data_IF_593247744144
#
_entry.id   IF_593247744144
#
_cell.length_a   1.000
_cell.length_b   1.000
_cell.length_c   1.000
_cell.angle_alpha   90.00
_cell.angle_beta   90.00
_cell.angle_gamma   90.00
#
_symmetry.space_group_name_H-M   'P 1'
#
loop_
_entity.id
_entity.type
_entity.pdbx_description
1 polymer ?
#
# COMPACT_ATOMS: atom_id res chain seq x y z
N UNK A 1 20.27 16.27 -4.85
CA UNK A 1 19.57 16.87 -3.72
C UNK A 1 18.36 16.33 -4.07
N UNK A 2 17.57 15.54 -2.91
CA UNK A 2 16.67 14.55 -3.05
C UNK A 2 15.29 16.06 -3.21
N UNK A 3 14.32 16.01 -3.90
CA UNK A 3 13.25 17.21 -3.58
C UNK A 3 12.54 17.64 -2.45
N UNK A 4 12.66 18.59 -1.73
CA UNK A 4 11.55 18.71 -0.50
C UNK A 4 9.97 19.45 -1.30
N UNK A 5 9.24 18.55 -1.65
CA UNK A 5 8.14 18.43 -1.81
C UNK A 5 6.98 19.46 -0.82
N UNK A 6 6.42 20.31 -1.20
CA UNK A 6 5.61 21.10 0.57
C UNK A 6 4.25 20.02 0.72
N UNK A 7 3.74 20.21 1.85
CA UNK A 7 2.90 19.99 2.19
C UNK A 7 1.39 19.74 1.34
N UNK A 8 1.38 21.08 0.18
CA UNK A 8 0.18 20.50 -0.42
C UNK A 8 0.24 19.36 -1.51
N UNK A 9 1.81 19.50 -2.17
CA UNK A 9 2.61 18.44 -2.65
C UNK A 9 2.44 16.85 -2.07
N UNK A 10 2.60 16.74 -1.17
CA UNK A 10 2.93 15.59 -0.24
C UNK A 10 0.74 15.11 0.05
N UNK A 11 0.39 16.10 0.51
CA UNK A 11 -0.95 16.06 0.15
C UNK A 11 -1.46 15.49 -0.73
N UNK A 12 -1.36 16.34 -2.31
CA UNK A 12 -1.98 15.86 -3.41
C UNK A 12 -1.28 13.93 -3.88
N UNK A 13 -0.37 14.21 -3.45
CA UNK A 13 0.63 12.53 -4.01
C UNK A 13 -0.10 11.45 -3.04
N UNK A 14 -0.35 11.92 -2.01
CA UNK A 14 -1.18 10.65 -0.98
C UNK A 14 -2.88 10.61 -1.61
N UNK A 15 -3.59 11.82 -1.86
CA UNK A 15 -4.70 11.82 -2.56
C UNK A 15 -4.72 10.80 -3.48
N UNK A 16 -3.81 11.19 -4.52
CA UNK A 16 -3.70 10.20 -6.01
C UNK A 16 -3.25 8.56 -5.49
N UNK A 17 -2.57 8.46 -4.15
CA UNK A 17 -2.00 7.29 -4.23
C UNK A 17 -3.18 6.19 -2.84
N UNK A 18 -3.99 6.97 -2.69
CA UNK A 18 -4.51 6.36 -1.64
C UNK A 18 -5.91 6.22 -2.71
N UNK A 19 -6.28 6.79 -3.25
CA UNK A 19 -7.45 6.63 -4.27
C UNK A 19 -7.70 5.96 -5.15
N UNK A 20 -6.40 5.57 -6.29
CA UNK A 20 -5.98 4.65 -6.64
C UNK A 20 -5.79 3.18 -5.93
N UNK A 21 -5.13 3.49 -4.83
CA UNK A 21 -5.14 1.71 -4.24
C UNK A 21 -6.56 1.13 -3.54
N UNK A 22 -7.17 1.95 -2.90
CA UNK A 22 -8.45 1.28 -2.95
C UNK A 22 -9.04 0.78 -4.05
N UNK A 23 -8.82 1.63 -5.36
CA UNK A 23 -9.55 0.61 -6.50
C UNK A 23 -8.76 -0.93 -6.52
N UNK A 24 -7.55 -0.66 -6.66
CA UNK A 24 -6.52 -1.82 -6.39
C UNK A 24 -7.03 -3.01 -5.01
N UNK A 25 -7.74 -2.20 -4.19
CA UNK A 25 -8.38 -3.13 -2.93
C UNK A 25 -9.67 -3.68 -3.04
N UNK A 26 -10.37 -3.41 -4.17
CA UNK A 26 -11.20 -3.63 -4.52
C UNK A 26 -13.04 -2.63 -4.49
N UNK A 27 -12.17 -1.42 -4.45
CA UNK A 27 -13.12 -0.04 -4.33
C UNK A 27 -13.69 0.38 -5.29
N UNK A 28 -15.01 0.86 -5.27
CA UNK A 28 -15.57 1.37 -6.31
C UNK A 28 -15.06 3.30 -6.50
N UNK A 29 -15.92 3.59 -7.13
CA UNK A 29 -15.37 5.49 -8.21
C UNK A 29 -15.68 5.77 -6.33
N UNK A 30 -16.68 5.61 -5.51
CA UNK A 30 -17.39 6.44 -4.43
C UNK A 30 -15.94 6.23 -3.39
N UNK A 31 -15.84 5.16 -2.93
CA UNK A 31 -14.76 4.77 -2.01
C UNK A 31 -13.05 5.59 -2.95
N UNK A 32 -13.11 5.75 -4.23
CA UNK A 32 -11.76 6.27 -4.49
C UNK A 32 -11.79 7.67 -4.21
N UNK A 33 -12.94 8.53 -4.66
CA UNK A 33 -13.25 9.84 -4.20
C UNK A 33 -13.02 10.47 -3.00
N UNK A 34 -13.70 9.31 -2.19
CA UNK A 34 -13.85 10.15 -0.57
C UNK A 34 -12.38 9.42 -0.31
N UNK A 35 -11.49 8.27 -0.40
CA UNK A 35 -10.31 8.27 -0.09
C UNK A 35 -9.13 9.28 -0.42
N UNK A 36 -9.67 9.85 -1.44
CA UNK A 36 -8.38 10.69 -2.23
C UNK A 36 -8.47 11.97 -1.16
N UNK A 37 -9.72 12.69 -0.72
CA UNK A 37 -9.91 13.68 -0.13
C UNK A 37 -9.21 13.30 1.54
N UNK A 38 -9.73 12.11 1.77
CA UNK A 38 -9.21 11.35 3.28
C UNK A 38 -7.59 11.77 3.68
N UNK A 39 -7.79 10.96 2.03
CA UNK A 39 -5.60 10.67 2.43
C UNK A 39 -5.28 12.20 1.81
N UNK A 40 -5.78 13.19 1.14
CA UNK A 40 -5.25 14.38 0.51
C UNK A 40 -5.37 15.03 2.16
N UNK A 41 -6.38 15.26 2.87
CA UNK A 41 -6.58 15.94 3.98
C UNK A 41 -5.63 15.28 5.06
N UNK A 42 -5.44 14.09 5.09
CA UNK A 42 -4.42 13.79 6.36
C UNK A 42 -3.30 13.88 5.84
N UNK A 43 -2.60 13.71 5.17
CA UNK A 43 -0.92 13.61 4.84
C UNK A 43 -0.84 15.42 4.46
N UNK A 44 -1.98 16.15 4.04
CA UNK A 44 -1.30 17.50 3.97
C UNK A 44 -1.05 17.77 5.53
N UNK A 45 -2.20 17.86 6.34
CA UNK A 45 -1.79 17.91 8.02
C UNK A 45 -0.53 17.04 8.46
N UNK A 46 -0.51 16.00 8.32
CA UNK A 46 0.64 15.14 8.71
C UNK A 46 2.11 16.09 8.37
N UNK A 47 2.23 16.52 7.04
CA UNK A 47 2.85 16.69 6.55
C UNK A 47 3.32 18.38 6.81
N UNK A 48 2.45 19.10 7.06
CA UNK A 48 2.43 20.38 7.85
C UNK A 48 3.27 20.31 9.27
N UNK A 49 2.48 19.51 9.72
CA UNK A 49 2.63 19.46 11.20
C UNK A 49 4.26 18.96 11.31
N UNK A 50 5.03 18.25 10.75
CA UNK A 50 6.18 17.58 10.74
C UNK A 50 7.44 18.66 10.17
N UNK A 51 6.26 19.86 9.57
CA UNK A 51 7.45 20.99 8.82
C UNK A 51 7.63 22.14 10.03
N UNK A 52 6.44 21.91 10.69
CA UNK A 52 7.02 23.01 12.04
C UNK A 52 7.57 22.02 13.18
N UNK A 53 8.25 21.03 13.03
CA UNK A 53 9.28 20.36 13.76
C UNK A 53 8.52 20.10 15.13
N UNK A 54 6.97 19.24 15.07
CA UNK A 54 6.41 18.74 16.14
C UNK A 54 6.53 16.79 15.60
N UNK A 55 6.49 16.31 16.61
CA UNK A 55 6.70 15.25 17.05
C UNK A 55 6.34 14.08 15.96
N UNK A 56 6.94 12.49 15.62
CA UNK A 56 6.42 12.09 14.30
C UNK A 56 5.20 11.38 14.95
N UNK A 57 4.91 10.88 15.95
CA UNK A 57 3.55 10.92 16.61
C UNK A 57 2.51 10.94 16.40
N UNK A 58 2.71 12.85 17.09
CA UNK A 58 1.41 13.30 16.96
C UNK A 58 0.78 13.86 16.05
N UNK A 59 1.99 13.89 14.57
CA UNK A 59 1.36 14.13 13.12
C UNK A 59 1.19 13.15 13.02
N UNK A 60 1.15 12.00 12.92
CA UNK A 60 0.68 10.68 12.63
C UNK A 60 -0.57 10.47 13.19
N UNK A 61 -1.19 10.85 13.87
CA UNK A 61 -2.32 10.67 14.99
C UNK A 61 -3.09 11.57 14.66
N UNK A 62 -2.58 13.00 14.06
CA UNK A 62 -3.88 13.92 13.38
C UNK A 62 -3.97 13.54 12.58
N UNK A 63 -2.68 12.63 11.38
CA UNK A 63 -2.90 12.95 10.09
C UNK A 63 -3.75 11.63 9.84
N UNK A 64 -3.98 10.57 10.67
CA UNK A 64 -4.60 9.30 10.65
C UNK A 64 -6.41 9.85 11.19
N UNK A 65 -6.33 10.83 12.03
CA UNK A 65 -7.86 10.93 12.68
C UNK A 65 -8.65 11.72 11.32
N UNK A 66 -7.60 12.67 10.93
CA UNK A 66 -8.04 13.66 9.57
C UNK A 66 -8.40 12.94 8.69
N UNK A 67 -7.92 12.08 8.36
CA UNK A 67 -8.08 11.06 7.15
C UNK A 67 -9.20 10.38 7.39
N UNK A 68 -9.51 9.76 8.19
CA UNK A 68 -10.42 9.02 8.46
C UNK A 68 -11.85 9.59 8.28
N UNK A 69 -12.06 10.95 9.48
CA UNK A 69 -13.38 12.03 9.52
C UNK A 69 -13.43 12.79 7.73
N UNK A 70 -12.54 13.19 7.15
CA UNK A 70 -12.34 13.45 5.56
C UNK A 70 -13.13 12.78 5.06
N UNK A 71 -12.99 11.78 5.02
CA UNK A 71 -13.51 10.19 4.59
C UNK A 71 -14.95 10.72 4.56
N UNK A 72 -15.27 10.51 5.70
CA UNK A 72 -16.59 10.12 6.15
C UNK A 72 -17.69 11.41 5.66
N UNK A 73 -16.93 12.58 6.45
CA UNK A 73 -17.34 13.60 5.84
C UNK A 73 -17.81 13.97 4.15
N UNK A 74 -17.21 13.61 3.70
CA UNK A 74 -16.85 13.27 2.04
C UNK A 74 -18.30 12.32 1.33
N UNK A 75 -17.93 11.38 2.26
CA UNK A 75 -18.88 10.32 2.47
C UNK A 75 -20.66 11.08 2.49
N UNK A 76 -20.91 11.62 3.81
CA UNK A 76 -21.82 12.38 3.91
C UNK A 76 -22.65 13.19 2.71
N UNK A 77 -21.20 14.04 1.88
CA UNK A 77 -21.19 14.89 1.07
C UNK A 77 -22.03 14.11 -0.05
N UNK A 78 -21.46 13.33 -0.72
CA UNK A 78 -21.96 12.29 -1.34
C UNK A 78 -22.85 11.95 -1.32
N UNK A 79 -23.59 11.38 -0.37
CA UNK A 79 -24.39 11.18 0.37
C UNK A 79 -26.39 12.02 0.39
N UNK A 80 -25.83 13.17 -0.02
CA UNK A 80 -27.03 14.01 -0.32
C UNK A 80 -27.46 14.58 -1.77
N UNK A 81 -26.42 13.53 -2.64
CA UNK A 81 -26.69 13.67 -4.15
C UNK A 81 -26.87 12.29 -4.79
N UNK A 82 -26.05 11.44 -3.89
CA UNK A 82 -25.87 10.19 -4.64
C UNK A 82 -26.77 9.32 -3.68
N UNK A 83 -27.93 8.31 -4.20
CA UNK A 83 -28.51 7.30 -3.62
C UNK A 83 -27.90 5.96 -3.25
N UNK A 84 -27.62 5.41 -1.79
CA UNK A 84 -26.62 4.61 -1.40
C UNK A 84 -25.48 4.61 -1.25
N UNK A 85 -24.72 5.85 -1.56
CA UNK A 85 -23.32 6.28 -0.75
C UNK A 85 -23.12 5.69 0.51
N UNK A 86 -23.60 5.71 1.60
CA UNK A 86 -23.76 5.79 2.47
C UNK A 86 -23.11 4.06 2.89
N UNK A 87 -23.43 3.26 1.85
CA UNK A 87 -23.36 2.05 1.84
C UNK A 87 -21.59 1.62 1.88
N UNK A 88 -20.67 2.85 1.11
CA UNK A 88 -19.53 2.87 1.28
C UNK A 88 -18.41 2.89 1.90
N UNK A 89 -18.72 2.77 3.39
CA UNK A 89 -18.18 2.75 4.48
C UNK A 89 -17.25 2.80 4.50
N UNK A 90 -16.43 1.37 4.16
CA UNK A 90 -14.96 0.69 4.23
C UNK A 90 -13.89 0.93 3.61
N UNK A 91 -14.20 1.97 2.11
CA UNK A 91 -13.27 3.25 2.14
C UNK A 91 -11.95 3.57 2.86
N UNK A 92 -12.49 4.41 3.87
CA UNK A 92 -12.01 4.73 4.76
C UNK A 92 -10.68 4.61 5.30
N UNK A 93 -10.64 2.78 5.27
CA UNK A 93 -9.61 1.88 5.65
C UNK A 93 -8.31 2.54 4.41
N UNK A 94 -8.80 2.80 3.44
CA UNK A 94 -7.74 3.23 2.27
C UNK A 94 -6.99 4.65 2.35
N UNK A 95 -8.46 5.39 3.05
CA UNK A 95 -8.02 6.82 2.88
C UNK A 95 -6.55 7.29 4.52
N UNK A 96 -6.29 6.02 5.31
CA UNK A 96 -5.43 6.41 6.02
C UNK A 96 -4.43 5.26 5.61
N UNK A 97 -3.90 4.61 4.69
CA UNK A 97 -2.82 3.96 4.33
C UNK A 97 -2.12 3.81 3.77
N UNK A 98 -1.86 5.92 3.72
CA UNK A 98 -0.79 6.81 3.61
C UNK A 98 0.45 6.43 4.36
N UNK A 99 -0.23 6.51 6.08
CA UNK A 99 0.86 6.27 7.06
C UNK A 99 1.96 4.64 7.28
N UNK A 100 1.05 3.69 6.54
CA UNK A 100 1.54 2.34 6.63
C UNK A 100 2.93 2.01 6.26
N UNK A 101 3.83 2.24 6.91
CA UNK A 101 5.42 1.93 6.91
C UNK A 101 5.73 1.08 6.04
N UNK A 102 5.73 1.07 4.48
CA UNK A 102 5.61 -0.07 3.83
C UNK A 102 7.46 -0.04 3.38
N UNK A 103 8.14 1.49 2.95
CA UNK A 103 9.44 1.12 2.51
C UNK A 103 9.84 0.60 3.99
N UNK A 104 9.91 1.34 4.97
CA UNK A 104 10.36 0.44 6.20
C UNK A 104 10.35 -1.21 6.07
N UNK A 105 9.02 -1.36 6.40
CA UNK A 105 8.87 -3.01 6.36
C UNK A 105 9.76 -3.55 5.55
N UNK A 106 9.68 -3.59 4.11
CA UNK A 106 10.70 -4.01 3.04
C UNK A 106 11.97 -3.84 2.98
N UNK A 107 12.52 -2.71 3.63
CA UNK A 107 14.12 -2.30 3.70
C UNK A 107 14.72 -3.33 5.22
N UNK A 108 13.42 -3.53 6.07
CA UNK A 108 14.12 -4.22 7.07
C UNK A 108 13.53 -6.27 6.70
N UNK A 109 13.16 -6.49 5.97
CA UNK A 109 13.08 -8.07 5.46
C UNK A 109 14.52 -8.15 4.39
N UNK A 110 14.64 -6.97 3.66
CA UNK A 110 16.16 -7.34 3.04
C UNK A 110 17.50 -7.30 3.88
N UNK A 111 17.35 -6.30 5.04
CA UNK A 111 18.46 -6.41 5.56
C UNK A 111 18.73 -7.48 6.90
N UNK A 112 17.19 -8.33 7.25
CA UNK A 112 17.39 -9.03 7.36
C UNK A 112 18.20 -10.85 7.14
N UNK A 113 17.26 -10.42 5.56
CA UNK A 113 18.03 -11.55 4.86
C UNK A 113 19.08 -11.77 4.44
N UNK A 114 19.85 -10.62 4.47
CA UNK A 114 21.33 -9.92 4.45
C UNK A 114 22.05 -10.30 6.12
N UNK A 115 21.34 -10.84 6.77
CA UNK A 115 22.07 -11.17 8.24
C UNK A 115 22.20 -10.03 9.05
N UNK A 116 21.85 -8.57 8.55
CA UNK A 116 22.13 -7.40 9.13
C UNK A 116 21.27 -7.61 10.21
N UNK A 117 21.23 -8.12 11.21
CA UNK A 117 19.81 -8.28 12.00
C UNK A 117 19.74 -7.16 12.98
N UNK A 118 20.75 -6.05 13.17
CA UNK A 118 20.36 -4.87 13.51
C UNK A 118 19.66 -3.62 13.17
N UNK A 119 20.23 -3.47 11.76
CA UNK A 119 19.41 -2.71 11.24
C UNK A 119 18.07 -3.44 10.95
N UNK A 120 17.66 -4.51 10.52
CA UNK A 120 16.91 -5.13 9.97
C UNK A 120 16.05 -4.93 11.62
N UNK A 121 15.91 -5.30 13.01
CA UNK A 121 15.40 -5.38 14.22
C UNK A 121 15.00 -3.50 14.37
N UNK A 122 15.92 -2.99 13.71
CA UNK A 122 15.47 -1.32 14.12
C UNK A 122 14.10 -1.00 13.25
N UNK A 123 14.63 -1.43 12.15
CA UNK A 123 13.35 -0.65 11.23
C UNK A 123 11.81 -1.23 11.26
N UNK A 124 12.13 -2.65 11.66
CA UNK A 124 11.29 -3.53 11.77
C UNK A 124 10.20 -3.16 13.29
N UNK A 125 11.03 -3.08 14.14
CA UNK A 125 10.34 -2.58 15.42
C UNK A 125 9.61 -0.55 15.24
N UNK A 126 10.36 0.18 14.44
CA UNK A 126 9.90 1.54 13.69
C UNK A 126 8.64 1.06 13.42
N UNK A 127 8.43 0.61 12.46
CA UNK A 127 7.65 -0.23 10.98
C UNK A 127 6.37 -0.59 12.39
N UNK A 128 6.56 -1.41 13.05
CA UNK A 128 5.20 -2.30 13.76
C UNK A 128 4.57 -1.19 15.09
N UNK A 129 5.81 -0.06 15.41
CA UNK A 129 4.87 1.20 16.16
C UNK A 129 4.27 1.97 15.37
N UNK A 130 4.95 1.97 14.30
CA UNK A 130 3.81 3.21 13.02
C UNK A 130 2.67 2.43 13.39
N UNK A 131 2.66 1.38 12.70
CA UNK A 131 1.21 0.48 12.28
C UNK A 131 0.59 0.42 13.47
N UNK A 132 0.85 0.01 14.72
CA UNK A 132 0.04 -0.43 15.51
C UNK A 132 -0.54 1.23 15.78
N UNK A 133 -0.23 2.54 16.16
CA UNK A 133 -0.51 3.79 16.19
C UNK A 133 -1.51 4.01 15.55
N UNK A 134 -1.36 3.71 13.77
CA UNK A 134 -1.92 4.20 13.34
C UNK A 134 -3.23 3.34 12.61
N UNK A 135 -3.01 2.32 13.28
CA UNK A 135 -4.81 1.15 13.08
C UNK A 135 -5.35 1.37 14.38
N UNK A 136 -4.62 1.67 15.55
CA UNK A 136 -5.10 2.25 16.80
C UNK A 136 -5.95 2.84 16.50
N UNK A 137 -5.38 4.52 15.83
CA UNK A 137 -6.01 5.39 15.78
C UNK A 137 -7.35 5.60 14.56
N UNK A 138 -6.66 4.68 13.79
CA UNK A 138 -7.93 4.13 13.08
C UNK A 138 -9.52 3.78 13.44
N UNK A 139 -8.97 3.00 14.46
CA UNK A 139 -10.57 2.03 14.54
C UNK A 139 -10.68 2.86 16.07
N UNK A 140 -10.31 3.38 16.58
CA UNK A 140 -11.04 4.53 17.71
C UNK A 140 -11.72 6.05 17.35
N UNK A 141 -11.44 6.05 15.39
CA UNK A 141 -11.80 7.32 15.42
C UNK A 141 -13.31 6.32 14.31
N UNK A 142 -13.17 4.87 14.04
CA UNK A 142 -14.00 4.47 13.55
C UNK A 142 -15.14 4.31 14.36
N UNK A 143 -15.23 3.53 15.39
CA UNK A 143 -15.97 3.33 16.73
C UNK A 143 -16.46 4.55 17.09
N UNK A 144 -16.14 5.76 16.95
CA UNK A 144 -16.77 6.98 17.11
C UNK A 144 -17.58 7.51 16.77
N UNK A 145 -17.71 6.88 15.29
CA UNK A 145 -18.64 7.41 14.29
C UNK A 145 -19.18 6.43 13.35
N UNK A 146 -19.19 5.10 13.81
CA UNK A 146 -19.37 3.95 13.54
C UNK A 146 -19.34 3.31 12.07
N UNK A 147 -17.96 3.47 11.84
CA UNK A 147 -17.91 2.99 10.51
C UNK A 147 -16.94 0.98 10.88
N UNK A 148 -17.12 0.59 9.66
CA UNK A 148 -16.82 -1.18 9.84
C UNK A 148 -15.97 -1.44 8.37
N UNK A 149 -15.04 -1.98 9.00
CA UNK A 149 -14.41 -3.00 7.60
C UNK A 149 -14.23 -3.85 6.66
N UNK A 150 -15.97 -3.51 6.19
CA UNK A 150 -16.32 -4.26 5.42
C UNK A 150 -15.64 -4.66 4.56
N UNK A 151 -16.33 -5.86 3.60
CA UNK A 151 -15.90 -6.23 2.39
C UNK A 151 -16.32 -5.49 1.15
N UNK A 152 -15.67 -4.60 0.39
CA UNK A 152 -16.17 -3.95 -1.16
C UNK A 152 -16.92 -4.81 -1.84
N UNK A 153 -18.01 -3.70 -2.24
CA UNK A 153 -18.82 -4.42 -3.01
C UNK A 153 -18.04 -4.83 -4.44
N UNK A 154 -18.59 -5.64 -5.12
CA UNK A 154 -18.16 -6.04 -6.68
C UNK A 154 -18.04 -5.25 -7.85
N UNK A 155 -17.82 -4.96 -8.26
CA UNK A 155 -17.88 -3.47 -8.82
C UNK A 155 -18.29 -4.25 -10.51
N UNK A 156 -18.47 -4.94 -10.85
CA UNK A 156 -19.00 -5.57 -12.20
C UNK A 156 -18.27 -5.43 -13.50
N UNK A 157 -17.13 -5.12 -13.71
CA UNK A 157 -16.88 -4.90 -14.28
C UNK A 157 -15.95 -5.70 -15.20
N UNK A 158 -15.88 -5.70 -16.88
CA UNK A 158 -15.26 -7.12 -17.38
C UNK A 158 -13.82 -7.17 -17.26
N UNK A 159 -13.66 -8.40 -17.71
CA UNK A 159 -12.12 -8.65 -17.08
C UNK A 159 -10.92 -7.89 -17.85
N UNK A 160 -11.38 -7.21 -18.64
CA UNK A 160 -10.28 -6.59 -19.92
C UNK A 160 -10.23 -5.06 -19.39
N UNK A 161 -11.57 -4.84 -18.95
CA UNK A 161 -11.42 -3.40 -18.05
C UNK A 161 -11.13 -2.99 -17.16
N UNK A 162 -11.07 -4.41 -16.01
CA UNK A 162 -10.07 -4.66 -14.92
C UNK A 162 -8.81 -4.27 -14.38
N UNK A 163 -8.32 -5.19 -15.65
CA UNK A 163 -7.12 -5.00 -16.02
C UNK A 163 -6.81 -3.85 -16.88
N UNK A 164 -6.73 -3.51 -17.58
CA UNK A 164 -6.59 -2.07 -18.09
C UNK A 164 -7.02 -1.16 -16.62
N UNK A 165 -7.62 -0.85 -15.83
CA UNK A 165 -8.16 -0.44 -14.41
C UNK A 165 -6.81 -0.49 -13.55
N UNK A 166 -6.53 -1.64 -13.51
CA UNK A 166 -5.61 -2.43 -12.26
C UNK A 166 -3.83 -1.67 -12.57
N UNK A 167 -3.72 -1.68 -13.95
CA UNK A 167 -2.50 -1.50 -15.02
C UNK A 167 -2.40 0.20 -14.37
N UNK A 168 -3.31 1.25 -15.05
CA UNK A 168 -3.40 2.64 -14.39
C UNK A 168 -3.34 3.01 -13.10
N UNK A 169 -4.02 2.15 -12.37
CA UNK A 169 -3.98 2.38 -10.94
C UNK A 169 -3.13 2.49 -9.75
N UNK A 170 -2.42 0.62 -10.23
CA UNK A 170 -0.85 0.67 -10.01
C UNK A 170 0.19 1.55 -9.90
N UNK A 171 0.21 2.20 -11.62
CA UNK A 171 0.99 3.10 -11.80
C UNK A 171 0.94 4.46 -10.80
N UNK A 172 -0.38 5.11 -10.58
CA UNK A 172 -1.00 6.44 -10.19
C UNK A 172 -0.45 5.53 -8.33
N UNK A 173 -0.93 4.77 -8.09
CA UNK A 173 -0.81 4.71 -6.96
C UNK A 173 0.92 4.44 -6.71
N UNK A 174 1.84 3.65 -6.75
CA UNK A 174 3.25 3.83 -6.83
C UNK A 174 3.95 5.14 -7.14
N UNK A 175 3.31 5.94 -8.10
CA UNK A 175 4.07 7.21 -9.03
C UNK A 175 3.19 8.24 -7.27
N UNK A 176 2.14 8.03 -6.91
CA UNK A 176 1.98 9.02 -5.67
C UNK A 176 2.45 8.00 -4.39
N UNK A 177 3.38 7.24 -3.58
CA UNK A 177 3.55 6.37 -2.60
C UNK A 177 5.49 7.52 -2.96
N UNK A 178 5.82 7.14 -3.92
CA UNK A 178 7.67 7.19 -4.77
C UNK A 178 7.07 9.16 -4.15
N UNK A 179 6.65 9.70 -4.42
CA UNK A 179 6.45 10.88 -4.45
C UNK A 179 6.78 11.74 -3.07
N UNK A 180 5.31 10.54 -2.14
CA UNK A 180 5.69 11.11 -0.93
C UNK A 180 6.80 10.53 -0.15
N UNK A 181 7.63 9.95 -0.65
CA UNK A 181 9.17 9.25 -0.19
C UNK A 181 10.51 10.16 -0.73
N UNK A 182 9.85 11.58 -1.02
CA UNK A 182 10.31 12.21 -1.78
C UNK A 182 11.39 11.42 -3.18
N UNK A 183 10.82 11.05 -3.99
CA UNK A 183 11.77 10.64 -4.84
C UNK A 183 11.76 11.73 -6.11
N UNK A 184 12.70 11.97 -7.08
CA UNK A 184 12.50 12.79 -8.20
C UNK A 184 11.59 12.15 -8.89
N UNK A 185 10.82 13.21 -9.76
CA UNK A 185 9.60 13.03 -10.46
C UNK A 185 9.72 11.65 -11.95
N UNK A 186 11.20 11.61 -12.20
CA UNK A 186 11.28 10.75 -13.53
C UNK A 186 11.71 9.53 -12.52
N UNK A 187 12.27 9.27 -11.56
CA UNK A 187 12.18 7.97 -10.74
C UNK A 187 11.10 7.63 -9.84
N UNK A 188 10.00 8.75 -9.41
CA UNK A 188 8.56 7.75 -9.30
C UNK A 188 8.13 7.64 -10.68
N UNK A 189 8.08 8.15 -11.52
CA UNK A 189 7.64 7.73 -13.28
C UNK A 189 8.16 6.16 -13.36
N UNK A 190 9.63 5.83 -12.89
CA UNK A 190 10.36 4.54 -13.97
C UNK A 190 9.18 3.54 -12.50
N UNK A 191 9.50 3.63 -11.26
CA UNK A 191 8.72 3.14 -10.31
C UNK A 191 7.63 2.54 -10.55
N UNK A 192 6.85 3.89 -10.63
CA UNK A 192 5.15 3.66 -11.45
C UNK A 192 5.26 2.38 -12.14
N UNK A 193 6.16 2.59 -13.82
CA UNK A 193 5.81 1.31 -14.49
C UNK A 193 6.49 0.12 -14.41
N UNK A 194 7.59 0.46 -13.42
CA UNK A 194 7.73 -1.41 -12.96
C UNK A 194 6.09 -1.79 -12.12
N UNK A 195 5.96 -0.63 -10.90
CA UNK A 195 4.52 -1.27 -10.23
C UNK A 195 3.70 -1.39 -10.86
N UNK A 196 3.05 -1.11 -12.00
CA UNK A 196 2.07 -0.93 -12.81
C UNK A 196 2.38 -2.42 -14.05
N UNK A 197 3.02 -3.51 -14.02
CA UNK A 197 3.56 -4.32 -14.59
C UNK A 197 3.15 -5.10 -13.30
N UNK A 198 4.08 -5.36 -12.77
CA UNK A 198 4.55 -6.38 -11.22
C UNK A 198 2.69 -6.44 -10.25
N UNK A 199 2.64 -5.72 -9.77
CA UNK A 199 1.31 -5.36 -9.32
C UNK A 199 -0.30 -5.60 -9.79
N UNK A 200 -0.36 -5.59 -11.27
CA UNK A 200 -1.02 -6.03 -12.46
C UNK A 200 -1.02 -7.54 -12.56
N UNK A 201 0.31 -8.22 -12.59
CA UNK A 201 0.64 -9.46 -12.86
C UNK A 201 -0.22 -9.98 -11.09
N UNK A 202 0.67 -9.43 -10.53
CA UNK A 202 0.47 -9.99 -8.88
C UNK A 202 -1.26 -10.38 -8.94
N UNK A 203 -2.09 -9.48 -9.30
CA UNK A 203 -3.31 -9.35 -8.67
C UNK A 203 -4.04 -10.20 -9.80
N UNK A 204 -3.64 -10.27 -11.06
CA UNK A 204 -4.07 -11.26 -12.09
C UNK A 204 -3.95 -12.93 -11.83
N UNK A 205 -2.80 -13.00 -11.39
CA UNK A 205 -2.45 -14.50 -10.69
C UNK A 205 -3.80 -14.86 -9.31
N UNK A 206 -3.68 -13.68 -8.56
CA UNK A 206 -4.89 -13.90 -7.40
C UNK A 206 -6.20 -14.27 -7.94
N UNK A 207 -6.44 -13.73 -9.08
CA UNK A 207 -8.32 -13.63 -9.48
C UNK A 207 -8.22 -14.52 -10.75
N UNK A 208 -7.19 -15.25 -11.37
CA UNK A 208 -7.06 -15.99 -12.23
C UNK A 208 -8.08 -16.63 -12.95
N UNK A 209 -8.81 -17.27 -12.02
CA UNK A 209 -9.85 -18.28 -12.45
C UNK A 209 -11.12 -17.12 -12.47
N UNK A 210 -11.50 -16.36 -12.26
CA UNK A 210 -12.10 -15.09 -12.35
C UNK A 210 -11.92 -14.47 -13.86
N UNK A 211 -10.80 -14.17 -13.85
CA UNK A 211 -10.39 -13.72 -15.00
C UNK A 211 -10.12 -14.54 -16.96
N UNK A 212 -9.92 -15.93 -16.72
CA UNK A 212 -9.64 -16.41 -17.46
C UNK A 212 -10.63 -18.19 -16.92
N UNK A 213 -11.32 -17.83 -16.98
CA UNK A 213 -12.73 -19.02 -16.65
C UNK A 213 -12.37 -20.37 -17.82
N UNK A 214 -12.21 -20.11 -18.95
CA UNK A 214 -11.76 -21.22 -20.14
C UNK A 214 -10.54 -21.92 -19.65
N UNK A 215 -9.46 -21.79 -18.49
CA UNK A 215 -8.82 -22.32 -18.04
C UNK A 215 -8.85 -23.70 -17.02
N UNK A 216 -10.41 -23.22 -16.79
CA UNK A 216 -10.91 -24.69 -16.02
C UNK A 216 -10.07 -24.58 -14.39
N UNK A 217 -9.78 -23.44 -13.86
CA UNK A 217 -8.65 -22.87 -12.55
C UNK A 217 -9.71 -23.16 -11.59
N UNK A 218 -9.20 -24.02 -10.76
CA UNK A 218 -10.02 -24.03 -9.42
C UNK A 218 -9.90 -23.59 -8.43
N UNK A 219 -8.29 -22.77 -8.27
CA UNK A 219 -8.70 -21.66 -7.46
C UNK A 219 -7.08 -20.67 -7.53
N UNK A 220 -7.12 -19.22 -7.67
CA UNK A 220 -6.09 -18.33 -8.02
C UNK A 220 -4.55 -18.73 -7.24
N UNK A 221 -3.45 -18.01 -7.58
CA UNK A 221 -2.57 -18.00 -6.58
C UNK A 221 -2.88 -17.82 -5.20
N UNK A 222 -2.56 -18.17 -4.03
CA UNK A 222 -2.70 -17.01 -2.78
C UNK A 222 -1.75 -16.15 -2.79
N UNK A 223 -2.64 -15.16 -1.77
CA UNK A 223 -1.45 -13.93 -1.96
C UNK A 223 -0.52 -13.82 -1.48
N UNK A 224 0.06 -14.61 -0.70
CA UNK A 224 1.62 -14.56 -0.71
C UNK A 224 2.48 -14.99 -1.43
N UNK A 225 2.01 -15.74 -2.47
CA UNK A 225 3.04 -16.37 -3.21
C UNK A 225 2.65 -15.45 -4.61
N UNK A 226 1.37 -14.71 -4.95
CA UNK A 226 1.42 -13.83 -6.00
C UNK A 226 2.19 -12.16 -5.60
N UNK A 227 2.77 -11.76 -4.30
CA UNK A 227 2.93 -10.98 -3.82
C UNK A 227 4.48 -11.52 -3.96
N UNK A 228 5.05 -13.16 -4.03
CA UNK A 228 6.45 -12.99 -3.96
C UNK A 228 6.40 -12.87 -5.63
N UNK A 229 5.63 -13.12 -6.01
CA UNK A 229 5.56 -13.30 -7.88
C UNK A 229 6.18 -11.95 -8.11
N UNK A 230 5.22 -10.93 -7.85
CA UNK A 230 5.12 -9.47 -8.19
C UNK A 230 6.57 -8.79 -7.88
N UNK A 231 7.06 -9.21 -6.49
CA UNK A 231 8.19 -8.64 -5.98
C UNK A 231 9.21 -9.17 -6.73
N UNK A 232 9.35 -10.40 -7.12
CA UNK A 232 10.58 -10.85 -8.30
C UNK A 232 10.61 -10.28 -9.03
N UNK A 233 9.45 -10.03 -10.13
CA UNK A 233 9.20 -9.65 -11.27
C UNK A 233 9.39 -8.14 -11.13
N UNK A 234 9.68 -7.52 -10.34
CA UNK A 234 9.82 -6.01 -9.93
C UNK A 234 11.10 -5.94 -9.42
N UNK A 235 11.73 -6.48 -9.05
CA UNK A 235 13.21 -7.05 -8.63
C UNK A 235 13.76 -6.80 -10.11
N UNK A 236 13.62 -7.84 -10.93
CA UNK A 236 14.04 -7.99 -12.72
C UNK A 236 13.65 -6.82 -13.15
N UNK A 237 12.74 -6.27 -13.32
CA UNK A 237 12.27 -5.20 -13.80
C UNK A 237 13.17 -3.90 -13.68
N UNK A 238 13.26 -3.73 -12.20
CA UNK A 238 14.44 -3.07 -11.79
C UNK A 238 15.96 -2.84 -12.02
N UNK A 239 16.66 -4.03 -11.96
CA UNK A 239 17.85 -4.31 -13.22
C UNK A 239 17.66 -4.13 -14.36
N UNK A 240 17.01 -3.92 -15.29
CA UNK A 240 17.10 -3.99 -15.98
C UNK A 240 16.70 -2.59 -16.80
N UNK A 241 16.18 -1.79 -15.54
CA UNK A 241 15.61 -0.67 -15.50
C UNK A 241 16.90 0.57 -14.87
N UNK A 242 18.03 -0.45 -13.82
CA UNK A 242 19.31 0.23 -13.45
C UNK A 242 20.06 0.04 -14.39
N UNK A 243 20.49 -0.18 -15.46
CA UNK A 243 21.12 0.02 -16.70
C UNK A 243 21.42 0.75 -17.26
N UNK A 244 19.93 1.33 -17.53
CA UNK A 244 19.18 2.35 -18.76
C UNK A 244 19.23 3.65 -18.00
N UNK A 245 19.25 3.35 -16.30
CA UNK A 245 18.80 5.28 -16.19
C UNK A 245 19.34 4.89 -14.68
N UNK A 246 20.56 4.89 -14.63
CA UNK A 246 21.62 4.85 -13.71
C UNK A 246 21.10 5.42 -12.07
N UNK A 247 19.73 4.89 -11.96
CA UNK A 247 18.97 5.02 -10.32
C UNK A 247 19.31 3.86 -9.81
N UNK A 248 19.34 4.08 -8.07
CA UNK A 248 20.13 2.84 -7.72
C UNK A 248 18.78 1.99 -7.70
N UNK A 249 18.84 0.86 -7.33
CA UNK A 249 18.20 -0.35 -7.97
C UNK A 249 17.30 -0.56 -6.76
N UNK A 250 17.72 0.23 -5.69
CA UNK A 250 16.57 0.05 -4.09
C UNK A 250 15.29 1.48 -4.43
N UNK A 251 16.10 2.00 -5.22
CA UNK A 251 14.91 3.42 -5.24
C UNK A 251 14.33 3.34 -6.48
N UNK A 252 13.98 1.70 -6.92
CA UNK A 252 12.67 1.37 -7.81
C UNK A 252 12.15 0.65 -7.48
N UNK A 253 12.74 -0.78 -6.93
CA UNK A 253 12.14 -1.63 -6.63
C UNK A 253 11.40 -1.35 -4.75
N UNK A 254 11.79 -0.69 -3.99
CA UNK A 254 11.29 -1.04 -2.50
C UNK A 254 9.59 0.02 -3.39
N UNK A 255 9.73 1.28 -3.70
CA UNK A 255 8.25 1.95 -4.34
C UNK A 255 7.17 1.22 -5.00
N UNK A 256 8.16 0.11 -6.22
CA UNK A 256 7.38 -0.23 -6.78
C UNK A 256 6.75 -1.42 -6.65
N UNK A 257 7.01 -1.90 -5.04
CA UNK A 257 6.03 -2.95 -4.46
C UNK A 257 5.31 -2.94 -3.35
N UNK A 258 5.70 -1.01 -2.94
CA UNK A 258 4.47 -0.80 -2.02
C UNK A 258 3.44 -1.14 -1.85
N UNK A 259 2.82 -0.74 -2.56
CA UNK A 259 1.32 -1.04 -3.29
C UNK A 259 1.03 -2.52 -2.68
N UNK A 260 2.13 -3.43 -2.73
CA UNK A 260 1.58 -5.05 -2.15
C UNK A 260 1.63 -4.94 -1.06
N UNK A 261 2.12 -4.14 0.30
CA UNK A 261 2.15 -4.23 1.28
C UNK A 261 0.81 -3.98 1.98
N UNK A 262 -0.06 -5.23 2.91
CA UNK A 262 -0.64 -5.72 3.41
C UNK A 262 -1.65 -5.07 4.07
N UNK A 263 -1.32 -3.53 3.88
CA UNK A 263 -1.91 -2.84 5.35
C UNK A 263 -3.44 -2.82 5.37
N UNK A 264 -4.28 -3.12 4.45
CA UNK A 264 -5.73 -3.63 4.89
C UNK A 264 -5.83 -4.57 5.61
N UNK A 265 -5.22 -5.79 5.64
CA UNK A 265 -5.11 -6.73 6.43
C UNK A 265 -4.50 -6.99 7.77
N UNK A 266 -3.69 -5.51 7.65
CA UNK A 266 -3.13 -4.93 9.19
C UNK A 266 -4.19 -4.54 9.90
N UNK A 267 -4.59 -3.51 9.15
CA UNK A 267 -5.50 -2.97 9.94
C UNK A 267 -6.92 -3.73 10.82
N UNK A 268 -7.45 -4.83 9.46
CA UNK A 268 -7.99 -5.59 9.91
C UNK A 268 -8.21 -6.68 10.93
N UNK A 269 -6.85 -6.79 11.07
CA UNK A 269 -6.18 -7.82 12.14
C UNK A 269 -6.27 -7.20 13.40
N UNK A 270 -5.68 -5.84 13.56
CA UNK A 270 -6.01 -4.50 14.98
C UNK A 270 -7.55 -4.61 15.03
N UNK A 271 -8.63 -4.22 14.65
CA UNK A 271 -10.44 -4.22 14.38
C UNK A 271 -10.50 -5.29 15.08
N UNK A 272 -10.48 -6.27 14.75
CA UNK A 272 -10.68 -7.92 15.33
C UNK A 272 -10.14 -8.04 16.31
N UNK A 273 -8.99 -7.95 16.74
CA UNK A 273 -8.18 -7.65 17.99
C UNK A 273 -8.74 -6.47 18.53
N UNK A 274 -9.36 -5.62 18.80
CA UNK A 274 -9.97 -4.74 19.51
C UNK A 274 -11.23 -4.98 19.88
N UNK A 275 -12.03 -5.53 19.28
CA UNK A 275 -13.13 -6.40 18.94
C UNK A 275 -13.32 -7.79 19.61
N UNK A 276 -11.82 -8.36 20.45
CA UNK A 276 -12.30 -9.29 20.74
C UNK A 276 -12.09 -10.82 19.52
N UNK A 277 -12.29 -10.78 18.38
CA UNK A 277 -12.80 -11.48 17.74
C UNK A 277 -11.21 -11.98 17.28
N UNK A 278 -10.59 -13.02 18.29
CA UNK A 278 -9.64 -13.83 17.72
C UNK A 278 -9.04 -14.73 16.40
N UNK A 279 -10.38 -15.43 16.15
CA UNK A 279 -10.52 -15.83 14.69
C UNK A 279 -9.98 -15.04 13.62
N UNK A 280 -10.77 -13.95 13.29
CA UNK A 280 -10.47 -13.45 12.22
C UNK A 280 -9.53 -12.66 12.79
N UNK A 281 -9.21 -12.14 13.98
CA UNK A 281 -7.88 -11.30 14.26
C UNK A 281 -6.85 -12.10 13.25
N UNK A 282 -6.55 -13.47 14.11
CA UNK A 282 -5.15 -14.24 13.58
C UNK A 282 -5.13 -14.33 12.42
N UNK A 283 -6.60 -14.41 11.66
CA UNK A 283 -6.32 -15.31 10.06
C UNK A 283 -6.33 -14.08 9.24
N UNK A 284 -6.30 -12.43 9.52
CA UNK A 284 -5.77 -11.46 9.18
C UNK A 284 -4.17 -11.32 9.37
N UNK A 285 -3.76 -11.38 10.23
CA UNK A 285 -2.79 -11.09 11.25
C UNK A 285 -1.39 -12.09 10.16
N UNK A 286 -2.13 -13.67 10.54
CA UNK A 286 -1.14 -14.78 9.53
C UNK A 286 -0.79 -14.13 8.42
N UNK A 287 -1.59 -14.00 7.20
CA UNK A 287 -1.73 -13.36 5.85
C UNK A 287 -0.73 -12.36 5.44
N UNK A 288 -1.29 -11.32 6.83
CA UNK A 288 -0.36 -10.20 6.33
C UNK A 288 0.82 -10.11 6.92
N UNK A 289 1.79 -11.03 7.92
CA UNK A 289 2.99 -11.63 8.20
C UNK A 289 3.70 -12.11 7.24
N UNK A 290 2.94 -13.20 6.54
CA UNK A 290 3.48 -13.95 5.24
C UNK A 290 3.53 -12.99 4.08
N UNK A 291 2.66 -12.23 3.73
CA UNK A 291 2.90 -11.12 2.60
C UNK A 291 4.10 -10.11 2.75
N UNK A 292 4.13 -9.74 4.13
CA UNK A 292 5.27 -9.20 4.30
C UNK A 292 6.46 -9.63 4.43
N UNK A 293 6.74 -11.35 4.80
CA UNK A 293 7.74 -11.70 4.64
C UNK A 293 7.95 -12.45 3.46
N UNK A 294 7.06 -12.50 2.57
CA UNK A 294 7.36 -12.87 0.99
C UNK A 294 7.46 -11.76 0.23
N UNK A 295 7.37 -10.60 -0.03
CA UNK A 295 8.19 -9.50 -0.60
C UNK A 295 9.52 -9.36 -0.66
N UNK A 296 10.26 -9.24 0.72
CA UNK A 296 11.53 -9.03 0.65
C UNK A 296 12.33 -10.38 -0.06
N UNK A 297 11.75 -11.71 0.13
CA UNK A 297 12.45 -12.77 -0.37
C UNK A 297 11.92 -12.71 -1.46
N UNK A 298 11.22 -12.23 -2.39
CA UNK A 298 10.76 -12.09 -3.96
C UNK A 298 12.07 -10.94 -4.60
N UNK A 299 12.12 -10.08 -4.04
CA UNK A 299 13.54 -9.03 -4.37
C UNK A 299 14.60 -9.92 -4.18
N UNK A 300 15.20 -10.36 -2.75
CA UNK A 300 16.18 -11.35 -3.00
C UNK A 300 16.25 -11.96 -3.69
N UNK A 301 15.60 -12.85 -4.49
CA UNK A 301 16.06 -13.82 -5.09
C UNK A 301 16.30 -13.23 -6.62
N UNK A 302 15.47 -12.00 -7.02
CA UNK A 302 15.27 -10.83 -7.99
C UNK A 302 17.24 -10.86 -7.93
N UNK A 303 17.48 -10.72 -6.37
CA UNK A 303 18.85 -10.00 -6.47
C UNK A 303 19.70 -10.80 -7.23
N UNK A 304 19.68 -12.23 -6.06
CA UNK A 304 20.52 -12.81 -6.81
C UNK A 304 20.75 -13.92 -7.66
N UNK A 305 19.31 -13.89 -8.81
CA UNK A 305 19.65 -13.91 -10.25
C UNK A 305 20.10 -12.91 -11.23
N UNK A 306 20.51 -11.51 -10.50
CA UNK A 306 20.75 -10.46 -11.43
C UNK A 306 22.18 -9.40 -11.08
N UNK A 307 22.46 -10.23 -9.60
CA UNK A 307 23.96 -9.50 -9.36
C UNK A 307 24.56 -10.85 -8.61
N UNK A 308 25.89 -11.28 -9.24
CA UNK A 308 26.71 -11.86 -8.69
C UNK A 308 27.23 -11.67 -7.82
N UNK A 309 27.46 -10.55 -7.32
CA UNK A 309 28.04 -9.83 -5.99
C UNK A 309 26.99 -10.63 -4.76
N UNK A 310 25.65 -11.22 -5.19
CA UNK A 310 24.51 -11.30 -3.99
C UNK A 310 25.38 -12.97 -3.67
N UNK A 311 25.50 -13.67 -4.76
CA UNK A 311 25.88 -15.22 -4.66
C UNK A 311 26.59 -15.05 -4.10
N UNK A 312 27.83 -14.38 -3.62
CA UNK A 312 29.14 -15.14 -3.26
C UNK A 312 29.27 -14.16 -2.10
N UNK A 313 29.02 -14.79 -0.64
CA UNK A 313 29.06 -14.03 0.50
C UNK A 313 30.32 -14.28 0.96
N UNK A 314 31.15 -13.52 0.54
CA UNK A 314 32.64 -13.40 0.90
C UNK A 314 32.79 -12.64 2.40
#
# INVERSE_FOLDING_TARGET
>A
SKPDYSPWQQGLAAACACGAFVFLLGGGPIEMACAFVGAGVGNFARSHILKQGLGQFSALTIGVALACVSYLLALLGLGQVIPGAMSHQEGYIGAMLFVIPGFPLITAGLDIAKLDMRSGIERLSYAVSIIVMATLVGWMVAECVGLAPDDFAPLGLSPLALTLLRVVMSFVGVFGFSVMFNSPIKMAAAAGLIGAVSNTLRLTLVDAPTLFPFLGLSAGMPPEAAAFTGALVSGLLASLAEIKLTYPRIALTVPSIVIMVPGLYLYRSMYYMCTFDTVNMLGWFVRAVLIVAFLPVGLGVARTLTDPRWRHTS
#
